data_IF_474022821943
#
_entry.id   IF_474022821943
#
_cell.length_a   1.000
_cell.length_b   1.000
_cell.length_c   1.000
_cell.angle_alpha   90.00
_cell.angle_beta   90.00
_cell.angle_gamma   90.00
#
_symmetry.space_group_name_H-M   'P 1'
#
loop_
_entity.id
_entity.type
_entity.pdbx_description
1 polymer ?
#
# COMPACT_ATOMS: atom_id res chain seq x y z
N UNK A 1 -28.07 -5.82 11.25
CA UNK A 1 -27.28 -4.86 10.56
C UNK A 1 -26.15 -5.43 9.49
N UNK A 2 -26.80 -4.94 8.25
CA UNK A 2 -25.58 -5.33 7.09
C UNK A 2 -24.28 -5.09 7.75
N UNK A 3 -23.34 -5.68 7.39
CA UNK A 3 -22.27 -5.24 7.53
C UNK A 3 -21.63 -4.27 6.34
N UNK A 4 -20.97 -3.00 7.08
CA UNK A 4 -20.22 -1.66 6.53
C UNK A 4 -18.71 -2.13 5.82
N UNK A 5 -18.67 -1.75 4.26
CA UNK A 5 -17.81 -2.35 3.40
C UNK A 5 -16.94 -0.64 3.84
N UNK A 6 -16.24 -1.18 4.74
CA UNK A 6 -14.89 0.12 4.87
C UNK A 6 -13.53 0.06 3.59
N UNK A 7 -13.92 0.96 3.24
CA UNK A 7 -12.76 1.40 1.50
C UNK A 7 -11.74 1.74 2.24
N UNK A 8 -11.25 1.96 3.39
CA UNK A 8 -10.06 2.67 3.61
C UNK A 8 -9.78 4.16 3.46
N UNK A 9 -8.74 4.63 3.07
CA UNK A 9 -7.53 3.68 2.83
C UNK A 9 -6.66 3.12 4.15
N UNK A 10 -6.10 1.71 3.98
CA UNK A 10 -5.35 1.19 5.03
C UNK A 10 -4.14 1.66 4.94
N UNK A 11 -3.34 2.07 5.58
CA UNK A 11 -2.00 2.50 5.16
C UNK A 11 -0.72 1.48 5.94
N UNK A 12 0.14 1.00 5.31
CA UNK A 12 1.09 0.17 6.03
C UNK A 12 2.50 1.09 5.74
N UNK A 13 3.07 0.81 6.42
CA UNK A 13 4.79 1.14 6.58
C UNK A 13 5.79 0.72 6.57
N UNK A 14 6.74 1.34 5.60
CA UNK A 14 8.18 -0.16 5.51
C UNK A 14 9.44 0.89 6.44
N UNK A 15 10.13 -0.10 6.47
CA UNK A 15 11.66 0.72 6.69
C UNK A 15 12.62 0.90 5.69
N UNK A 16 13.29 1.93 5.75
CA UNK A 16 14.27 2.50 5.41
C UNK A 16 15.03 2.06 4.18
N UNK A 17 15.01 1.95 2.65
CA UNK A 17 15.19 0.99 1.98
C UNK A 17 14.84 -0.34 2.10
N UNK A 18 13.26 -0.50 2.30
CA UNK A 18 13.26 -2.02 2.52
C UNK A 18 11.76 -2.03 2.37
N UNK A 19 11.29 -3.26 1.31
CA UNK A 19 10.16 -3.93 1.22
C UNK A 19 9.36 -4.67 1.80
N UNK A 20 9.72 -5.08 3.05
CA UNK A 20 9.59 -5.97 3.74
C UNK A 20 8.52 -6.10 4.36
N UNK A 21 7.79 -6.69 4.78
CA UNK A 21 6.41 -6.58 5.16
C UNK A 21 7.03 -6.72 7.14
N UNK A 22 6.83 -5.74 7.50
CA UNK A 22 6.89 -5.74 8.81
C UNK A 22 6.10 -6.54 10.07
N UNK A 23 6.29 -6.79 11.32
CA UNK A 23 5.47 -7.27 12.31
C UNK A 23 3.64 -6.26 12.10
N UNK A 24 3.73 -5.28 12.05
CA UNK A 24 3.43 -3.60 12.44
C UNK A 24 2.48 -3.48 11.19
N UNK A 25 3.54 -3.85 10.03
CA UNK A 25 2.41 -3.74 8.50
C UNK A 25 1.75 -4.83 8.33
N UNK A 26 2.15 -6.29 8.96
CA UNK A 26 1.07 -7.72 8.74
C UNK A 26 0.04 -7.20 9.66
N UNK A 27 0.17 -6.64 10.96
CA UNK A 27 -1.66 -6.72 11.50
C UNK A 27 -2.18 -5.80 11.00
N UNK A 28 -2.06 -4.40 10.42
CA UNK A 28 -2.56 -3.91 9.51
C UNK A 28 -3.41 -4.69 8.17
N UNK A 29 -2.32 -5.12 7.59
CA UNK A 29 -2.66 -5.90 6.42
C UNK A 29 -3.99 -6.91 6.98
N UNK A 30 -3.71 -7.99 7.91
CA UNK A 30 -4.89 -8.42 8.38
C UNK A 30 -6.18 -7.88 8.70
N UNK A 31 -5.95 -6.86 9.23
CA UNK A 31 -7.63 -6.20 9.17
C UNK A 31 -7.98 -5.25 8.00
N UNK A 32 -7.13 -4.79 6.96
CA UNK A 32 -7.28 -4.79 5.74
C UNK A 32 -8.28 -6.04 5.16
N UNK A 33 -7.36 -7.53 5.15
CA UNK A 33 -7.94 -8.37 4.86
C UNK A 33 -9.73 -8.50 5.18
N UNK A 34 -9.45 -8.61 6.94
CA UNK A 34 -11.05 -8.90 7.45
C UNK A 34 -11.84 -7.75 6.69
N UNK A 35 -11.62 -6.72 6.77
CA UNK A 35 -12.20 -6.00 6.31
C UNK A 35 -12.60 -5.98 4.72
N UNK A 36 -12.35 -6.08 3.60
CA UNK A 36 -12.39 -6.98 2.44
C UNK A 36 -13.46 -7.69 2.69
N UNK A 37 -13.78 -8.69 3.23
CA UNK A 37 -14.47 -9.67 3.11
C UNK A 37 -15.98 -9.16 3.35
N UNK A 38 -16.05 -8.19 3.71
CA UNK A 38 -17.18 -7.21 3.96
C UNK A 38 -18.03 -6.43 2.55
N UNK A 39 -16.67 -6.04 1.53
CA UNK A 39 -16.89 -5.57 0.46
C UNK A 39 -17.25 -6.28 -0.81
N UNK A 40 -17.72 -7.69 -0.42
CA UNK A 40 -17.76 -8.14 -1.56
C UNK A 40 -16.58 -8.61 -2.85
N UNK A 41 -16.87 -8.14 -3.86
CA UNK A 41 -15.72 -8.21 -4.80
C UNK A 41 -15.10 -7.20 -5.78
N UNK A 42 -14.98 -6.29 -4.76
CA UNK A 42 -14.84 -5.12 -5.12
C UNK A 42 -13.34 -4.87 -6.01
N UNK A 43 -13.00 -4.17 -6.69
CA UNK A 43 -11.43 -3.67 -7.10
C UNK A 43 -10.79 -3.46 -5.62
N UNK A 44 -9.54 -2.90 -5.64
CA UNK A 44 -8.57 -3.07 -4.86
C UNK A 44 -7.82 -2.08 -5.43
N UNK A 45 -6.83 -1.16 -4.68
CA UNK A 45 -5.88 0.16 -5.27
C UNK A 45 -4.71 0.02 -4.28
N UNK A 46 -3.26 -0.22 -4.76
CA UNK A 46 -2.13 -0.56 -4.02
C UNK A 46 -1.75 0.44 -4.67
N UNK A 47 -1.19 1.73 -3.93
CA UNK A 47 -0.56 2.72 -3.93
C UNK A 47 0.58 3.07 -3.52
N UNK A 48 1.82 2.65 -3.69
CA UNK A 48 3.28 2.46 -3.11
C UNK A 48 3.90 3.79 -3.04
N UNK A 49 4.59 4.26 -2.00
CA UNK A 49 5.51 5.36 -1.85
C UNK A 49 6.45 5.19 -1.03
N UNK A 50 7.84 6.26 -1.67
CA UNK A 50 8.86 6.36 -0.96
C UNK A 50 8.87 7.86 -0.57
N UNK A 51 9.66 7.53 0.84
CA UNK A 51 10.62 9.10 0.87
C UNK A 51 11.58 9.50 -0.12
N UNK A 52 11.98 10.98 0.47
CA UNK A 52 12.80 11.66 -0.76
C UNK A 52 14.12 11.31 -0.56
N UNK A 53 14.76 10.13 0.15
CA UNK A 53 16.27 9.95 0.18
C UNK A 53 16.17 8.67 -1.12
N UNK A 54 17.57 9.00 -1.54
CA UNK A 54 18.13 8.40 -2.87
C UNK A 54 17.27 8.78 -4.23
N UNK A 55 17.91 8.32 -5.09
CA UNK A 55 17.35 8.89 -6.79
C UNK A 55 15.92 8.21 -6.82
N UNK A 56 14.95 9.38 -7.65
CA UNK A 56 13.99 9.15 -7.80
C UNK A 56 13.41 8.05 -8.42
N UNK A 57 14.33 7.65 -9.26
CA UNK A 57 13.89 6.45 -10.21
C UNK A 57 14.21 4.83 -9.53
N UNK A 58 15.24 5.40 -8.34
CA UNK A 58 15.56 3.84 -7.50
C UNK A 58 14.12 3.78 -6.70
N UNK A 59 13.31 5.22 -6.29
CA UNK A 59 12.54 5.30 -5.46
C UNK A 59 11.57 4.73 -6.18
N UNK A 60 11.07 5.31 -7.35
CA UNK A 60 9.83 4.63 -8.28
C UNK A 60 10.23 2.89 -8.14
N UNK A 61 11.28 2.01 -8.57
CA UNK A 61 11.53 1.12 -8.06
C UNK A 61 11.04 0.08 -6.51
N UNK A 62 12.08 1.06 -5.68
CA UNK A 62 11.43 0.56 -4.74
C UNK A 62 9.77 0.33 -4.23
N UNK A 63 9.42 1.66 -5.05
CA UNK A 63 7.72 1.78 -4.58
C UNK A 63 6.80 0.63 -4.88
N UNK A 64 7.29 0.07 -6.44
CA UNK A 64 6.86 -0.91 -7.01
C UNK A 64 7.01 -2.25 -6.18
N UNK A 65 8.36 -2.32 -5.76
CA UNK A 65 8.79 -3.72 -4.95
C UNK A 65 7.95 -3.53 -3.17
N UNK A 66 7.34 -2.66 -2.80
CA UNK A 66 6.31 -2.56 -1.79
C UNK A 66 5.25 -2.68 -2.26
N UNK A 67 4.66 -2.25 -3.19
CA UNK A 67 3.12 -3.11 -3.93
C UNK A 67 3.58 -4.18 -4.27
N UNK A 68 4.46 -5.15 -4.30
CA UNK A 68 4.53 -6.87 -4.95
C UNK A 68 4.52 -7.05 -3.73
N UNK A 69 5.44 -6.67 -2.02
CA UNK A 69 5.26 -7.15 -1.03
C UNK A 69 3.80 -7.45 -0.67
N UNK A 70 3.19 -6.15 -0.19
CA UNK A 70 1.66 -6.00 -0.08
C UNK A 70 0.73 -7.03 -0.89
N UNK A 71 0.88 -6.96 -2.52
CA UNK A 71 0.16 -8.00 -2.91
C UNK A 71 0.20 -9.28 -2.89
N UNK A 72 1.39 -9.39 -2.43
CA UNK A 72 1.92 -11.43 -2.35
C UNK A 72 1.28 -11.83 -0.96
N UNK A 73 0.79 -10.63 0.37
CA UNK A 73 0.53 -11.09 0.96
C UNK A 73 -0.73 -10.96 1.13
N UNK A 74 -1.34 -10.00 0.12
CA UNK A 74 -2.91 -10.15 0.00
C UNK A 74 -3.25 -11.48 -0.91
N UNK A 75 -2.76 -11.61 -1.59
CA UNK A 75 -2.84 -13.26 -2.65
C UNK A 75 -2.82 -14.49 -1.54
N UNK A 76 -1.39 -14.39 -0.60
CA UNK A 76 -1.28 -15.30 -0.39
C UNK A 76 -2.58 -15.99 0.90
N UNK A 77 -3.41 -14.80 1.05
CA UNK A 77 -4.58 -14.89 2.23
C UNK A 77 -5.78 -14.85 1.91
N UNK A 78 -6.01 -15.42 0.07
CA UNK A 78 -7.22 -15.72 -0.71
C UNK A 78 -7.68 -14.27 -0.99
N UNK A 79 -7.22 -13.37 -1.18
CA UNK A 79 -7.54 -12.30 -1.87
C UNK A 79 -6.70 -12.36 -3.61
N UNK A 80 -7.97 -12.66 -4.59
CA UNK A 80 -7.96 -13.02 -5.85
C UNK A 80 -6.97 -11.57 -6.45
N UNK A 81 -5.93 -11.80 -7.11
CA UNK A 81 -4.61 -11.07 -7.92
C UNK A 81 -5.45 -9.87 -9.08
N UNK A 82 -6.37 -11.33 -9.46
CA UNK A 82 -7.00 -9.64 -10.83
C UNK A 82 -8.26 -8.93 -10.18
N UNK A 83 -8.64 -8.83 -9.14
CA UNK A 83 -9.05 -7.60 -8.09
C UNK A 83 -8.14 -6.49 -7.78
N UNK A 84 -6.80 -6.85 -7.99
CA UNK A 84 -6.04 -5.85 -7.31
C UNK A 84 -5.37 -4.75 -8.73
N UNK A 85 -4.96 -3.99 -8.54
CA UNK A 85 -4.41 -2.72 -9.37
C UNK A 85 -3.67 -2.35 -8.69
N UNK A 86 -2.04 -1.83 -8.69
CA UNK A 86 -0.71 -1.32 -8.23
C UNK A 86 -0.44 -0.05 -9.23
N UNK A 87 -0.30 0.53 -8.27
CA UNK A 87 0.52 2.13 -9.12
C UNK A 87 1.84 2.35 -8.21
N UNK A 88 2.99 2.49 -8.72
CA UNK A 88 3.95 3.49 -8.36
C UNK A 88 4.46 4.49 -8.69
N UNK A 89 4.68 5.14 -6.94
CA UNK A 89 4.72 7.19 -7.26
C UNK A 89 6.07 6.98 -6.56
N UNK A 90 6.85 6.26 -5.99
CA UNK A 90 7.94 6.80 -5.85
C UNK A 90 7.77 7.95 -4.82
N UNK A 91 9.01 9.50 -4.85
CA UNK A 91 8.66 10.04 -3.96
C UNK A 91 7.81 10.71 -4.30
N UNK A 92 7.08 10.92 -4.90
CA UNK A 92 5.83 11.44 -5.23
C UNK A 92 4.88 11.59 -4.47
N UNK A 93 3.41 12.60 -4.10
CA UNK A 93 2.70 12.97 -3.51
C UNK A 93 3.40 12.25 -2.09
N UNK A 94 3.80 12.93 -1.61
CA UNK A 94 4.53 12.80 0.31
C UNK A 94 3.60 13.11 0.93
N UNK A 95 3.13 12.35 1.84
CA UNK A 95 2.36 13.02 3.51
C UNK A 95 2.50 13.36 3.98
N UNK A 96 4.19 13.79 4.17
CA UNK A 96 5.00 14.61 4.90
C UNK A 96 5.71 15.42 3.86
N UNK A 97 5.36 16.66 3.50
CA UNK A 97 6.68 17.28 2.72
C UNK A 97 7.84 17.72 3.19
N UNK A 98 8.64 16.89 2.31
CA UNK A 98 10.05 17.07 3.13
C UNK A 98 11.07 17.67 1.96
N UNK A 99 12.22 17.71 2.47
CA UNK A 99 13.24 18.40 1.16
C UNK A 99 14.06 17.21 0.85
N UNK A 100 14.53 17.38 -0.45
CA UNK A 100 15.14 16.05 -0.93
C UNK A 100 16.17 15.31 -0.03
N UNK A 101 16.21 14.12 -0.05
CA UNK A 101 16.93 13.29 0.48
C UNK A 101 17.07 13.27 1.59
N UNK A 102 16.09 13.26 2.99
CA UNK A 102 15.42 13.18 3.91
C UNK A 102 14.98 12.09 4.06
N UNK A 103 15.00 11.07 5.36
CA UNK A 103 14.29 10.04 5.64
C UNK A 103 12.99 10.44 6.24
N UNK A 104 11.55 9.75 5.84
CA UNK A 104 11.03 10.35 6.52
C UNK A 104 9.94 8.87 6.71
N UNK A 105 9.44 8.16 7.71
CA UNK A 105 9.04 6.71 7.72
C UNK A 105 7.21 7.62 7.36
N UNK A 106 6.57 8.24 7.53
CA UNK A 106 4.84 8.66 7.19
C UNK A 106 5.06 8.99 5.60
N UNK A 107 6.51 8.69 4.98
CA UNK A 107 6.26 8.79 3.60
C UNK A 107 7.00 7.62 2.88
N UNK A 108 6.77 6.13 3.91
CA UNK A 108 7.43 5.12 2.73
C UNK A 108 5.99 4.12 3.52
N UNK A 109 5.19 4.18 2.75
CA UNK A 109 4.37 3.51 2.80
C UNK A 109 3.44 2.95 1.19
N UNK A 110 2.44 2.15 1.85
CA UNK A 110 1.66 1.99 0.55
C UNK A 110 -0.05 1.82 0.95
N UNK A 111 -0.69 2.71 0.49
CA UNK A 111 -2.26 2.97 0.76
C UNK A 111 -2.71 1.90 -0.06
N UNK A 112 -4.07 1.37 0.79
CA UNK A 112 -4.97 0.06 0.20
C UNK A 112 -6.29 1.09 0.12
N UNK A 113 -6.76 0.97 -0.78
CA UNK A 113 -8.40 1.66 -0.98
C UNK A 113 -9.07 0.42 -1.70
N UNK A 114 -10.38 0.18 -1.31
CA UNK A 114 -11.18 -0.43 -2.13
C UNK A 114 -12.45 -0.07 -2.47
N UNK A 115 -13.01 -0.62 -3.55
CA UNK A 115 -14.79 -0.12 -4.28
C UNK A 115 -14.35 0.23 -5.54
N UNK A 116 -15.55 0.72 -6.12
CA UNK A 116 -15.64 1.53 -7.15
C UNK A 116 -14.60 2.62 -7.29
N UNK A 117 -14.14 2.96 -8.60
CA UNK A 117 -13.04 3.92 -8.86
C UNK A 117 -11.54 3.62 -8.16
N UNK A 118 -11.43 2.59 -7.45
CA UNK A 118 -10.11 1.74 -7.34
C UNK A 118 -9.34 1.39 -8.11
N UNK A 119 -8.18 1.52 -8.26
CA UNK A 119 -7.57 1.24 -9.94
C UNK A 119 -7.33 1.95 -10.87
N UNK A 120 -7.92 3.14 -10.68
CA UNK A 120 -7.93 4.61 -11.60
C UNK A 120 -7.08 5.43 -11.35
#
# INVERSE_FOLDING_TARGET
PAPVCNKGPYIVFFDWNKADITTDAAAILDSAIQAYSNCGTVPIMLAGYTDSSGTAKYNLGLSARRNDSVQAYLTGHGIAGSAITTHAYGEANQRVATADGVRELQNRRVEITYGPGSGN
#
